data_IF_158750265913
#
_entry.id   IF_158750265913
#
_cell.length_a   1.000
_cell.length_b   1.000
_cell.length_c   1.000
_cell.angle_alpha   90.00
_cell.angle_beta   90.00
_cell.angle_gamma   90.00
#
_symmetry.space_group_name_H-M   'P 1'
#
loop_
_entity.id
_entity.type
_entity.pdbx_description
1 polymer ?
#
# COMPACT_ATOMS: atom_id res chain seq x y z
N UNK A 1 41.41 10.32 -8.23
CA UNK A 1 40.88 11.13 -6.63
C UNK A 1 39.31 10.56 -6.38
N UNK A 2 38.88 11.46 -6.57
CA UNK A 2 37.54 10.96 -6.83
C UNK A 2 36.49 9.70 -7.82
N UNK A 3 37.05 10.12 -9.03
CA UNK A 3 36.71 9.17 -10.44
C UNK A 3 37.43 7.74 -10.37
N UNK A 4 38.42 8.08 -9.34
CA UNK A 4 39.57 6.67 -8.89
C UNK A 4 38.86 5.61 -7.60
N UNK A 5 37.93 6.43 -6.90
CA UNK A 5 37.26 5.53 -5.70
C UNK A 5 38.08 6.00 -4.75
N UNK A 6 39.96 6.91 -4.40
CA UNK A 6 40.52 6.97 -3.42
C UNK A 6 39.55 8.13 -2.41
N UNK A 7 39.12 8.84 -2.90
CA UNK A 7 38.01 9.56 -2.08
C UNK A 7 36.54 9.50 -2.01
N UNK A 8 35.90 8.92 -0.68
CA UNK A 8 34.59 9.22 -0.93
C UNK A 8 34.01 9.36 0.36
N UNK A 9 33.11 9.97 0.24
CA UNK A 9 32.75 10.35 1.59
C UNK A 9 32.17 9.61 3.36
N UNK A 10 32.63 9.76 3.87
CA UNK A 10 31.96 8.76 5.77
C UNK A 10 30.51 9.71 5.90
N UNK A 11 30.05 8.11 6.29
CA UNK A 11 28.90 8.55 7.13
C UNK A 11 29.29 8.25 8.43
N UNK A 12 28.40 8.97 9.15
CA UNK A 12 28.50 9.04 10.56
C UNK A 12 27.34 8.25 10.78
N UNK A 13 27.62 7.49 12.28
CA UNK A 13 26.82 6.22 12.74
C UNK A 13 25.11 6.35 13.17
N UNK A 14 24.96 7.67 12.95
CA UNK A 14 23.86 7.87 13.11
C UNK A 14 23.18 7.28 12.13
N UNK A 15 23.72 7.64 10.67
CA UNK A 15 23.16 7.55 9.20
C UNK A 15 22.14 6.15 9.22
N UNK A 16 20.86 6.57 9.05
CA UNK A 16 19.59 5.55 8.75
C UNK A 16 20.65 4.14 7.40
N UNK A 17 20.29 3.02 7.87
CA UNK A 17 21.37 1.91 6.94
C UNK A 17 20.85 2.00 5.80
N UNK A 18 19.36 2.43 5.43
CA UNK A 18 18.53 2.37 4.16
C UNK A 18 19.11 3.57 3.14
N UNK A 19 19.50 4.85 3.90
CA UNK A 19 20.45 5.75 3.47
C UNK A 19 21.56 5.40 2.88
N UNK A 20 22.53 4.82 3.81
CA UNK A 20 23.76 4.57 3.77
C UNK A 20 24.18 3.30 2.72
N UNK A 21 23.08 1.80 2.48
CA UNK A 21 22.83 1.26 1.15
C UNK A 21 23.20 2.02 0.09
N UNK A 22 21.82 2.62 -0.14
CA UNK A 22 21.31 3.71 -1.37
C UNK A 22 22.97 4.35 -1.65
N UNK A 23 23.49 5.36 -1.15
CA UNK A 23 24.44 5.95 -1.14
C UNK A 23 25.37 5.21 -1.42
N UNK A 24 26.41 3.97 -0.85
CA UNK A 24 27.10 3.44 -0.88
C UNK A 24 26.56 3.09 -2.75
N UNK A 25 25.41 2.20 -3.24
CA UNK A 25 25.36 1.61 -4.74
C UNK A 25 25.46 3.22 -5.61
N UNK A 26 24.70 4.46 -5.41
CA UNK A 26 25.66 5.76 -5.98
C UNK A 26 26.84 5.79 -5.88
N UNK A 27 27.94 5.11 -5.14
CA UNK A 27 29.18 6.02 -5.36
C UNK A 27 30.20 4.51 -5.80
N UNK A 28 29.43 3.11 -6.35
CA UNK A 28 29.96 1.96 -6.77
C UNK A 28 31.40 2.76 -8.12
N UNK A 29 32.35 1.90 -7.86
CA UNK A 29 33.46 2.59 -8.54
C UNK A 29 33.27 2.43 -9.92
N UNK A 30 32.44 1.36 -10.46
CA UNK A 30 32.18 1.22 -11.24
C UNK A 30 31.08 1.58 -11.99
N UNK A 31 30.46 2.43 -12.95
CA UNK A 31 29.77 3.31 -13.31
C UNK A 31 28.39 2.58 -13.86
N UNK A 32 28.71 1.29 -14.34
CA UNK A 32 27.69 0.30 -14.83
C UNK A 32 26.87 -0.20 -13.93
N UNK A 33 26.97 -0.35 -12.90
CA UNK A 33 26.61 -0.69 -11.27
C UNK A 33 25.81 0.39 -10.45
N UNK A 34 26.00 1.74 -10.70
CA UNK A 34 25.09 2.96 -10.27
C UNK A 34 23.86 2.58 -10.75
N UNK A 35 22.64 3.06 -9.22
CA UNK A 35 21.61 3.30 -9.90
C UNK A 35 21.66 4.46 -10.68
N UNK A 36 20.47 4.37 -12.01
CA UNK A 36 19.70 5.28 -12.61
C UNK A 36 19.23 6.26 -11.69
N UNK A 37 18.79 7.71 -12.08
CA UNK A 37 18.06 8.55 -11.47
C UNK A 37 16.66 7.90 -10.98
N UNK A 38 15.87 6.99 -12.06
CA UNK A 38 14.94 7.06 -11.88
C UNK A 38 14.63 5.90 -10.83
N UNK A 39 15.90 5.25 -10.66
CA UNK A 39 16.08 3.59 -9.57
C UNK A 39 16.28 3.97 -8.25
N UNK A 40 17.03 5.47 -8.28
CA UNK A 40 17.17 6.10 -6.91
C UNK A 40 16.16 7.13 -5.86
N UNK A 41 15.33 7.57 -7.37
CA UNK A 41 13.99 7.93 -7.10
C UNK A 41 13.06 7.06 -6.31
N UNK A 42 12.95 5.68 -6.98
CA UNK A 42 12.22 4.93 -6.49
C UNK A 42 12.58 3.89 -5.14
N UNK A 43 14.20 4.06 -4.93
CA UNK A 43 14.68 3.79 -3.80
C UNK A 43 13.93 4.77 -2.30
N UNK A 44 14.51 5.92 -3.11
CA UNK A 44 14.09 6.93 -1.91
C UNK A 44 12.52 7.08 -1.74
N UNK A 45 11.56 6.75 -2.66
CA UNK A 45 10.26 6.80 -2.74
C UNK A 45 10.10 5.63 -1.49
N UNK A 46 10.50 4.45 -1.78
CA UNK A 46 10.42 3.01 -1.05
C UNK A 46 11.05 3.47 0.71
N UNK A 47 12.08 4.39 0.97
CA UNK A 47 12.65 5.01 2.00
C UNK A 47 11.22 5.43 2.70
N UNK A 48 10.47 6.19 2.30
CA UNK A 48 9.33 7.28 2.72
C UNK A 48 7.94 6.39 2.55
N UNK A 49 8.01 6.22 4.12
CA UNK A 49 6.69 6.06 4.63
C UNK A 49 5.40 6.84 4.43
N UNK A 50 5.17 7.24 3.25
CA UNK A 50 4.24 8.45 2.84
C UNK A 50 2.77 7.31 2.13
N UNK A 51 1.82 7.94 2.84
CA UNK A 51 0.16 7.66 2.08
C UNK A 51 0.49 9.34 1.57
N UNK A 52 -0.30 8.97 0.30
CA UNK A 52 -0.53 9.83 -0.82
C UNK A 52 -2.11 9.86 -1.19
N UNK A 53 -2.17 10.63 -1.15
CA UNK A 53 -3.90 10.91 -1.20
C UNK A 53 -4.64 12.25 -2.34
N UNK A 54 -5.67 11.95 -2.56
CA UNK A 54 -6.20 13.34 -2.98
C UNK A 54 -8.18 13.35 -2.59
N UNK A 55 -8.29 14.59 -2.47
CA UNK A 55 -9.50 15.06 -2.04
C UNK A 55 -9.80 16.43 -3.12
N UNK A 56 -10.76 15.98 -3.22
CA UNK A 56 -11.95 16.82 -4.33
C UNK A 56 -12.64 18.07 -3.61
N UNK A 57 -12.84 17.55 -2.09
CA UNK A 57 -12.96 19.01 -1.56
C UNK A 57 -11.95 19.61 -0.37
N UNK A 58 -10.98 18.73 -0.08
CA UNK A 58 -10.20 19.32 1.23
C UNK A 58 -9.29 19.74 0.33
N UNK A 59 -8.47 20.91 1.04
CA UNK A 59 -7.15 21.42 0.49
C UNK A 59 -5.57 20.79 0.25
N UNK A 60 -5.27 20.54 -0.75
CA UNK A 60 -3.80 19.95 -0.68
C UNK A 60 -2.84 20.25 0.10
N UNK A 61 -1.93 19.18 0.99
CA UNK A 61 -1.43 20.27 2.03
C UNK A 61 0.18 20.47 1.44
N UNK A 62 0.60 20.21 0.40
CA UNK A 62 1.78 20.32 -0.26
C UNK A 62 3.13 19.65 -0.32
N UNK A 63 2.54 18.35 0.61
CA UNK A 63 3.87 17.70 1.41
C UNK A 63 4.30 17.00 0.79
N UNK A 64 3.59 16.76 -0.65
CA UNK A 64 4.54 16.04 -1.75
C UNK A 64 5.47 16.56 -2.02
N UNK A 65 6.53 15.60 -2.40
CA UNK A 65 8.18 16.04 -2.89
C UNK A 65 7.85 15.91 -4.50
N UNK A 66 8.43 17.38 -5.16
CA UNK A 66 8.66 16.35 -6.57
C UNK A 66 7.66 16.20 -7.37
N UNK A 67 5.74 15.99 -6.75
CA UNK A 67 4.87 16.10 -7.40
C UNK A 67 4.45 17.42 -8.03
N UNK A 68 4.63 17.80 -9.49
CA UNK A 68 3.94 18.97 -9.73
C UNK A 68 2.55 19.61 -9.04
N UNK A 69 2.95 20.75 -9.23
CA UNK A 69 1.53 21.58 -7.71
C UNK A 69 0.28 21.19 -8.79
N UNK A 70 0.36 21.12 -9.89
CA UNK A 70 -0.90 20.33 -10.68
C UNK A 70 -1.66 18.88 -10.88
N UNK A 71 -1.01 18.21 -9.50
CA UNK A 71 -1.76 17.23 -9.26
C UNK A 71 -2.96 17.21 -7.92
N UNK A 72 -2.92 18.43 -7.47
CA UNK A 72 -3.66 18.23 -6.01
C UNK A 72 -3.62 16.58 -5.57
N UNK A 73 -2.35 16.65 -5.01
CA UNK A 73 -1.84 15.46 -4.81
C UNK A 73 -1.50 15.69 -2.72
N UNK A 74 -1.78 15.14 -1.85
CA UNK A 74 -1.48 15.35 -0.31
C UNK A 74 -0.56 14.29 -0.10
N UNK A 75 0.28 14.44 0.67
CA UNK A 75 1.09 13.25 1.26
C UNK A 75 1.28 13.04 2.20
N UNK A 76 1.16 12.56 3.80
CA UNK A 76 1.17 12.49 5.39
C UNK A 76 2.19 11.62 5.35
N UNK A 77 3.55 11.76 6.44
CA UNK A 77 4.18 11.18 7.12
C UNK A 77 3.54 10.39 7.83
N UNK A 78 4.07 9.42 7.69
CA UNK A 78 3.31 8.03 8.79
C UNK A 78 3.83 7.69 10.52
N UNK A 79 3.95 9.35 10.58
CA UNK A 79 4.75 8.84 11.60
C UNK A 79 4.61 7.96 12.99
N UNK A 80 3.14 8.49 13.07
CA UNK A 80 2.09 7.58 14.32
C UNK A 80 2.55 6.03 14.02
N UNK A 81 2.99 5.63 12.90
CA UNK A 81 3.13 3.98 12.88
C UNK A 81 4.73 3.63 12.56
N UNK A 82 5.72 4.61 12.83
CA UNK A 82 6.71 4.74 12.55
C UNK A 82 7.49 2.92 13.29
N UNK A 83 7.04 2.83 14.62
CA UNK A 83 7.62 1.85 15.17
C UNK A 83 6.36 0.85 15.60
N UNK A 84 5.11 0.61 14.72
CA UNK A 84 4.10 -0.27 15.04
C UNK A 84 4.34 -1.19 13.71
N UNK A 85 3.68 -2.59 14.18
CA UNK A 85 3.70 -3.30 13.40
C UNK A 85 2.15 -3.56 12.93
N UNK A 86 1.08 -2.90 13.64
CA UNK A 86 0.32 -3.20 13.39
C UNK A 86 -0.62 -1.59 12.45
N UNK A 87 -0.97 -1.36 11.44
CA UNK A 87 -1.52 -0.47 11.19
C UNK A 87 -2.94 -0.15 10.33
N UNK A 88 -3.79 0.85 10.85
CA UNK A 88 -4.85 1.23 10.54
C UNK A 88 -5.46 2.48 9.78
N UNK A 89 -5.63 2.23 8.58
CA UNK A 89 -6.50 3.62 7.88
C UNK A 89 -7.53 3.71 8.12
N UNK A 90 -7.79 4.94 8.47
CA UNK A 90 -9.60 4.93 8.51
C UNK A 90 -9.97 5.95 7.16
N UNK A 91 -11.03 5.52 6.41
CA UNK A 91 -11.59 6.56 5.14
C UNK A 91 -12.69 6.85 5.16
N UNK A 92 -13.14 8.10 4.78
CA UNK A 92 -14.85 8.58 4.49
C UNK A 92 -14.48 9.39 3.33
N UNK A 93 -15.59 9.74 3.07
CA UNK A 93 -15.80 10.82 1.86
C UNK A 93 -15.69 11.89 2.24
N UNK A 94 -15.21 13.24 1.63
CA UNK A 94 -14.74 13.99 1.54
C UNK A 94 -16.54 14.98 1.95
N UNK A 95 -16.68 15.85 2.98
CA UNK A 95 -17.60 16.36 3.27
C UNK A 95 -17.76 17.54 2.93
N UNK A 96 -19.14 18.00 2.37
CA UNK A 96 -19.54 19.39 2.06
C UNK A 96 -20.48 20.01 3.86
N UNK A 97 -20.08 21.45 3.61
CA UNK A 97 -19.34 22.39 3.10
C UNK A 97 -17.59 22.07 3.08
N UNK A 98 -16.88 21.89 2.16
CA UNK A 98 -15.64 22.14 2.06
C UNK A 98 -14.72 22.29 3.62
N UNK A 99 -13.88 21.43 3.82
CA UNK A 99 -13.35 21.73 4.87
C UNK A 99 -12.20 22.83 4.50
N UNK A 100 -12.31 23.80 5.76
CA UNK A 100 -10.57 25.54 5.05
C UNK A 100 -9.56 24.83 5.46
N UNK A 101 -9.10 23.40 6.44
CA UNK A 101 -8.43 23.00 7.09
C UNK A 101 -7.71 21.82 5.84
N UNK A 102 -6.28 22.23 5.51
CA UNK A 102 -5.37 20.97 4.29
C UNK A 102 -5.74 20.01 5.23
N UNK A 103 -5.39 18.81 4.27
CA UNK A 103 -5.15 17.15 5.16
C UNK A 103 -3.94 17.02 5.53
N UNK A 104 -3.62 16.29 6.72
CA UNK A 104 -2.86 16.56 7.62
C UNK A 104 -1.09 15.57 6.93
N UNK A 105 -0.14 16.79 7.52
CA UNK A 105 1.01 15.82 7.05
C UNK A 105 1.68 15.41 7.95
N UNK A 106 0.92 14.40 9.04
CA UNK A 106 1.41 13.32 9.67
C UNK A 106 0.46 12.40 9.97
N UNK A 107 0.02 11.46 10.01
CA UNK A 107 -1.01 10.49 10.37
C UNK A 107 -1.01 10.09 12.02
N UNK A 108 -1.87 9.55 12.67
CA UNK A 108 -1.78 8.73 13.79
C UNK A 108 -2.55 7.78 13.42
N UNK A 109 -2.61 7.13 14.36
CA UNK A 109 -3.45 5.75 14.62
C UNK A 109 -5.12 6.02 14.39
N UNK A 110 -5.23 6.96 14.89
CA UNK A 110 -6.94 7.49 15.25
C UNK A 110 -7.23 8.12 14.21
N UNK A 111 -6.50 8.79 13.13
CA UNK A 111 -6.64 9.90 11.75
C UNK A 111 -7.89 9.11 11.08
N UNK A 112 -8.82 10.16 10.84
CA UNK A 112 -10.09 9.54 9.47
C UNK A 112 -9.47 10.48 8.28
N UNK A 113 -9.56 9.75 7.05
CA UNK A 113 -9.07 10.29 6.56
C UNK A 113 -10.48 10.89 5.45
N UNK A 114 -10.61 12.43 4.57
CA UNK A 114 -11.52 12.39 3.92
C UNK A 114 -10.82 12.73 2.66
N UNK A 115 -10.72 11.34 2.08
CA UNK A 115 -10.11 11.34 0.78
C UNK A 115 -10.87 10.60 -0.72
N UNK A 116 -10.82 11.06 -1.80
CA UNK A 116 -11.63 10.28 -2.88
C UNK A 116 -10.62 9.32 -3.46
N UNK A 117 -9.10 9.64 -3.52
CA UNK A 117 -8.42 8.69 -3.97
C UNK A 117 -7.01 8.19 -2.40
N UNK A 118 -6.66 7.08 -3.22
CA UNK A 118 -5.42 6.97 -2.27
C UNK A 118 -4.07 6.00 -2.58
N UNK A 119 -3.09 6.24 -2.73
CA UNK A 119 -1.74 4.92 -2.46
C UNK A 119 -1.32 5.16 -1.04
N UNK A 120 -0.60 3.96 -1.28
CA UNK A 120 0.04 3.52 0.05
C UNK A 120 1.58 3.29 -0.60
N UNK A 121 2.57 4.25 -0.11
CA UNK A 121 3.58 3.67 -0.80
C UNK A 121 5.00 3.50 0.79
N UNK A 122 5.71 2.58 0.54
CA UNK A 122 6.90 2.59 1.42
C UNK A 122 6.07 1.81 2.87
N UNK A 123 5.46 0.57 2.63
CA UNK A 123 5.05 0.38 4.23
C UNK A 123 6.46 -0.59 4.93
N UNK A 124 6.94 -0.78 5.63
CA UNK A 124 8.14 -0.96 6.80
C UNK A 124 7.85 -2.53 6.77
N UNK A 125 9.23 -3.56 6.12
CA UNK A 125 9.13 -4.87 6.65
C UNK A 125 8.95 -5.24 7.56
N UNK A 126 9.13 -4.83 8.66
CA UNK A 126 8.58 -4.88 9.99
C UNK A 126 6.62 -5.13 10.44
N UNK A 127 6.28 -4.36 9.66
CA UNK A 127 4.76 -4.13 9.62
C UNK A 127 4.21 -5.67 9.39
N UNK A 128 3.25 -6.18 10.43
CA UNK A 128 2.65 -7.31 10.05
C UNK A 128 1.06 -7.44 9.81
N UNK A 129 0.32 -6.60 10.48
CA UNK A 129 -1.21 -6.28 9.95
C UNK A 129 -1.42 -4.83 9.46
N UNK A 130 -2.85 -4.86 8.70
CA UNK A 130 -3.09 -3.72 8.25
C UNK A 130 -4.42 -3.90 7.54
N UNK A 131 -5.01 -2.55 8.17
CA UNK A 131 -6.60 -2.67 8.36
C UNK A 131 -6.42 -1.13 7.39
N UNK A 132 -7.58 -1.39 6.20
CA UNK A 132 -8.30 0.03 5.73
C UNK A 132 -9.40 -0.22 6.36
N UNK A 133 -10.12 0.32 6.08
CA UNK A 133 -11.21 0.76 6.97
C UNK A 133 -12.45 1.93 6.61
N UNK A 134 -13.33 1.74 5.52
CA UNK A 134 -14.35 2.64 5.04
C UNK A 134 -15.38 2.99 5.96
N UNK A 135 -15.61 4.72 6.94
CA UNK A 135 -16.41 4.51 7.80
C UNK A 135 -17.00 5.47 6.76
N UNK A 136 -18.11 4.63 6.48
CA UNK A 136 -19.08 4.98 5.62
C UNK A 136 -20.93 3.80 6.14
N UNK A 137 -22.23 4.41 5.82
CA UNK A 137 -23.23 3.94 5.64
C UNK A 137 -23.26 2.51 4.73
N UNK A 138 -22.51 2.57 3.71
CA UNK A 138 -22.59 1.89 2.02
C UNK A 138 -20.80 1.60 2.19
N UNK A 139 -20.46 0.95 1.43
CA UNK A 139 -19.27 0.83 0.85
C UNK A 139 -18.50 1.62 0.20
N UNK A 140 -17.46 2.35 0.91
CA UNK A 140 -16.98 3.71 0.57
C UNK A 140 -16.46 3.51 -0.88
N UNK A 141 -16.81 4.60 -1.88
CA UNK A 141 -16.40 4.43 -3.35
C UNK A 141 -14.54 5.35 -3.15
N UNK A 142 -14.02 4.28 -3.54
CA UNK A 142 -12.01 5.17 -3.26
C UNK A 142 -11.79 4.67 -4.82
N UNK A 143 -10.85 5.28 -5.23
CA UNK A 143 -9.43 5.00 -6.56
C UNK A 143 -8.63 4.89 -5.57
N UNK A 144 -8.08 3.49 -5.82
CA UNK A 144 -7.02 3.35 -5.24
C UNK A 144 -6.08 3.13 -6.52
N UNK A 145 -5.59 4.10 -6.68
CA UNK A 145 -4.04 4.63 -7.71
C UNK A 145 -2.95 3.74 -7.61
N UNK A 146 -2.90 3.58 -9.26
CA UNK A 146 -1.81 2.93 -9.15
C UNK A 146 -0.16 4.10 -8.78
N UNK A 147 0.88 3.30 -8.66
CA UNK A 147 1.50 4.20 -7.92
C UNK A 147 3.00 4.49 -9.68
N UNK A 148 2.73 5.78 -9.51
CA UNK A 148 3.69 6.05 -10.66
C UNK A 148 5.26 5.52 -10.21
N UNK A 149 5.63 4.38 -11.13
CA UNK A 149 6.74 3.83 -11.71
C UNK A 149 7.19 4.17 -12.72
N UNK A 150 8.77 4.45 -12.77
CA UNK A 150 9.66 4.52 -14.15
C UNK A 150 9.08 2.80 -14.37
N UNK A 151 9.05 2.90 -15.75
CA UNK A 151 8.72 2.16 -16.44
C UNK A 151 7.38 1.31 -16.76
N UNK A 152 7.05 -0.10 -17.21
CA UNK A 152 5.91 -0.65 -17.61
C UNK A 152 4.88 -0.39 -16.41
N UNK A 153 3.51 -0.11 -16.84
CA UNK A 153 2.44 0.44 -15.94
C UNK A 153 2.48 -0.68 -14.75
N UNK A 154 2.69 -0.68 -13.60
CA UNK A 154 2.85 -1.67 -12.48
C UNK A 154 0.78 -1.64 -12.34
N UNK A 155 0.52 -2.75 -11.95
CA UNK A 155 -0.78 -3.62 -12.00
C UNK A 155 -1.45 -2.54 -10.60
N UNK A 156 -2.36 -2.41 -10.29
CA UNK A 156 -2.68 -1.64 -9.48
C UNK A 156 -2.77 -3.13 -8.46
N UNK A 157 -3.12 -2.44 -7.14
CA UNK A 157 -2.54 -2.90 -5.84
C UNK A 157 -3.58 -2.58 -4.91
N UNK A 158 -3.85 -3.08 -3.85
CA UNK A 158 -4.69 -2.96 -2.62
C UNK A 158 -3.33 -2.98 -1.58
N UNK A 159 -2.88 -3.64 -1.30
CA UNK A 159 -1.42 -3.35 -0.49
C UNK A 159 -0.13 -3.85 -1.59
N UNK A 160 1.21 -3.19 -1.56
CA UNK A 160 2.40 -3.68 -2.03
C UNK A 160 2.70 -3.46 -1.03
N UNK A 161 3.53 -5.12 -0.71
CA UNK A 161 4.77 -5.45 0.08
C UNK A 161 6.28 -4.97 -0.25
N UNK A 162 7.06 -4.50 0.62
CA UNK A 162 8.49 -4.82 -0.47
C UNK A 162 8.49 -6.30 0.21
N UNK A 163 10.19 -6.28 -0.84
CA UNK A 163 10.49 -7.77 -1.42
C UNK A 163 10.77 -8.57 0.42
N UNK A 164 11.01 -8.26 1.21
CA UNK A 164 10.66 -8.87 2.47
C UNK A 164 9.93 -8.22 3.29
N UNK A 165 8.53 -8.75 3.14
CA UNK A 165 7.38 -8.32 3.93
C UNK A 165 7.05 -9.15 5.24
N UNK A 166 7.02 -8.65 7.12
CA UNK A 166 6.76 -9.46 7.15
C UNK A 166 4.80 -9.51 7.35
N UNK A 167 4.20 -9.32 6.32
CA UNK A 167 2.85 -8.74 6.39
C UNK A 167 2.53 -10.29 6.48
N UNK A 168 1.52 -10.29 7.42
CA UNK A 168 0.58 -11.91 7.41
C UNK A 168 -0.88 -11.50 7.87
N UNK A 169 -1.43 -10.10 7.70
CA UNK A 169 -2.76 -9.83 7.97
C UNK A 169 -3.14 -9.02 7.52
N UNK A 170 -4.35 -8.96 6.21
CA UNK A 170 -4.53 -7.86 5.51
C UNK A 170 -6.16 -7.59 5.67
N UNK A 171 -6.44 -6.80 6.35
CA UNK A 171 -7.97 -6.15 6.37
C UNK A 171 -8.49 -5.05 5.33
N UNK A 172 -9.22 -5.38 4.73
CA UNK A 172 -10.27 -4.23 3.86
C UNK A 172 -11.75 -4.13 4.33
N UNK A 173 -12.16 -3.27 4.72
CA UNK A 173 -13.77 -3.43 4.90
C UNK A 173 -14.71 -2.52 4.57
N UNK A 174 -15.22 -2.50 4.15
CA UNK A 174 -16.65 -0.94 3.83
C UNK A 174 -15.91 -0.43 2.54
N UNK A 175 -14.94 -0.67 1.88
CA UNK A 175 -14.37 -0.01 0.97
C UNK A 175 -15.34 -0.98 -1.08
N UNK A 176 -15.79 0.23 -1.31
CA UNK A 176 -16.14 -0.45 -2.85
C UNK A 176 -14.91 -0.71 -3.49
N UNK A 177 -14.81 -2.15 -4.02
CA UNK A 177 -14.11 -2.93 -4.98
C UNK A 177 -14.22 -3.60 -6.19
N UNK A 178 -15.82 -2.87 -6.29
CA UNK A 178 -16.59 -3.37 -7.21
C UNK A 178 -15.79 -3.32 -8.71
N UNK A 179 -15.57 -4.15 -9.31
CA UNK A 179 -14.80 -3.52 -10.84
C UNK A 179 -13.33 -3.29 -10.73
N UNK A 180 -12.90 -3.67 -9.61
CA UNK A 180 -11.23 -3.69 -9.41
C UNK A 180 -10.80 -4.98 -9.85
N UNK A 181 -9.68 -4.79 -10.18
CA UNK A 181 -8.91 -6.39 -10.83
C UNK A 181 -8.07 -6.52 -9.88
N UNK A 182 -8.87 -7.79 -8.78
CA UNK A 182 -7.61 -8.35 -8.05
C UNK A 182 -7.25 -9.21 -8.98
N UNK A 183 -5.18 -9.54 -9.04
CA UNK A 183 -4.65 -10.28 -9.27
C UNK A 183 -3.62 -10.37 -8.87
N UNK A 184 -2.67 -11.35 -8.68
CA UNK A 184 -1.75 -12.32 -7.34
C UNK A 184 -0.69 -11.15 -7.36
N UNK A 185 -0.52 -9.73 -8.13
CA UNK A 185 0.42 -8.49 -8.09
C UNK A 185 -0.24 -7.90 -7.18
N UNK A 186 -2.01 -7.92 -6.96
CA UNK A 186 -2.02 -6.89 -6.08
C UNK A 186 -2.52 -7.22 -4.47
N UNK A 187 -1.47 -8.05 -3.94
CA UNK A 187 -2.06 -8.66 -2.64
C UNK A 187 -0.36 -9.26 -2.14
N UNK A 188 -0.18 -8.38 -0.67
CA UNK A 188 0.83 -9.41 -0.54
C UNK A 188 1.11 -11.15 -0.72
N UNK A 189 2.17 -12.19 -1.05
CA UNK A 189 2.07 -13.77 -0.76
C UNK A 189 1.94 -13.86 0.06
N UNK A 190 2.71 -13.49 1.09
CA UNK A 190 2.99 -13.65 3.11
C UNK A 190 1.91 -13.88 3.70
N UNK A 191 0.55 -13.14 3.16
CA UNK A 191 -0.60 -13.61 3.87
C UNK A 191 -0.97 -14.65 4.19
N UNK A 192 -1.35 -14.42 5.36
CA UNK A 192 -2.11 -15.82 6.22
C UNK A 192 -3.87 -15.38 6.73
N UNK A 193 -3.71 -14.30 6.64
CA UNK A 193 -5.30 -13.75 7.01
C UNK A 193 -5.95 -12.85 6.02
N UNK A 194 -6.76 -12.97 5.08
CA UNK A 194 -7.11 -11.92 4.24
C UNK A 194 -8.68 -11.86 4.30
N UNK A 195 -9.32 -10.31 5.12
CA UNK A 195 -10.49 -10.10 4.92
C UNK A 195 -10.58 -9.44 4.24
N UNK A 196 -11.90 -9.78 3.46
CA UNK A 196 -12.26 -8.27 2.09
C UNK A 196 -13.50 -8.15 2.47
N UNK A 197 -14.00 -7.43 3.60
CA UNK A 197 -15.27 -7.41 3.97
C UNK A 197 -16.15 -6.50 3.27
N UNK A 198 -17.49 -6.62 2.94
CA UNK A 198 -18.44 -5.04 2.39
C UNK A 198 -17.99 -4.43 1.51
N UNK A 199 -17.08 -5.33 0.41
CA UNK A 199 -16.28 -4.60 -0.28
C UNK A 199 -17.28 -4.69 -1.97
N UNK A 200 -18.34 -4.92 -1.93
CA UNK A 200 -19.13 -5.64 -3.26
C UNK A 200 -17.96 -6.26 -4.14
N UNK A 201 -17.20 -6.61 -3.87
CA UNK A 201 -16.75 -7.77 -4.71
C UNK A 201 -17.62 -9.04 -5.56
N UNK A 202 -17.38 -8.94 -6.57
CA UNK A 202 -18.55 -10.15 -7.54
C UNK A 202 -17.73 -11.22 -7.81
N UNK A 203 -15.87 -11.46 -7.66
CA UNK A 203 -15.42 -12.48 -8.00
C UNK A 203 -14.64 -12.18 -7.12
N UNK A 204 -13.35 -13.52 -6.82
CA UNK A 204 -12.15 -13.81 -6.54
C UNK A 204 -12.02 -14.98 -7.23
N UNK A 205 -10.49 -15.10 -7.88
CA UNK A 205 -10.17 -15.94 -8.91
C UNK A 205 -9.29 -16.63 -8.36
N UNK A 206 -9.38 -18.11 -8.70
CA UNK A 206 -7.95 -19.03 -8.14
C UNK A 206 -7.02 -18.61 -8.29
N UNK A 207 -6.16 -18.18 -9.41
CA UNK A 207 -5.09 -17.66 -9.36
C UNK A 207 -4.37 -16.92 -8.20
N UNK A 208 -5.53 -15.81 -7.69
CA UNK A 208 -5.11 -15.33 -6.35
C UNK A 208 -4.90 -15.94 -5.46
N UNK A 209 -6.01 -16.90 -5.14
CA UNK A 209 -5.93 -17.82 -4.15
C UNK A 209 -4.62 -18.63 -4.37
N UNK A 210 -3.99 -18.93 -5.78
CA UNK A 210 -2.96 -20.13 -5.56
C UNK A 210 -1.44 -19.45 -5.10
N UNK A 211 -1.71 -17.71 -5.63
CA UNK A 211 -0.51 -17.25 -5.13
C UNK A 211 -0.56 -16.80 -3.55
N UNK A 212 -1.40 -17.25 -2.83
CA UNK A 212 -1.54 -16.61 -1.36
C UNK A 212 -1.14 -18.42 -0.92
N UNK A 213 -0.26 -19.12 -1.03
CA UNK A 213 -0.11 -20.03 -0.58
C UNK A 213 -0.11 -20.84 1.36
N UNK A 214 0.47 -19.63 2.12
CA UNK A 214 0.53 -19.87 3.59
C UNK A 214 -1.05 -19.07 3.79
N UNK A 215 -1.98 -18.90 3.28
CA UNK A 215 -3.68 -18.23 3.56
C UNK A 215 -4.47 -19.23 4.67
N UNK A 216 -4.47 -19.22 6.11
CA UNK A 216 -4.87 -19.95 6.36
C UNK A 216 -6.70 -19.40 6.93
N UNK A 217 -6.70 -18.01 6.87
CA UNK A 217 -8.29 -17.55 7.02
C UNK A 217 -8.42 -16.83 5.70
N UNK A 218 -9.76 -16.74 5.07
CA UNK A 218 -10.32 -15.81 4.14
C UNK A 218 -11.67 -15.34 4.55
N UNK A 219 -11.51 -13.98 5.07
CA UNK A 219 -13.42 -13.65 5.06
C UNK A 219 -13.72 -12.76 3.92
N UNK A 220 -14.85 -13.16 2.69
CA UNK A 220 -15.28 -12.22 1.99
C UNK A 220 -17.05 -11.80 2.39
N UNK A 221 -16.90 -12.00 3.37
CA UNK A 221 -18.73 -11.64 3.91
C UNK A 221 -19.24 -10.46 3.33
N UNK A 222 -20.22 -10.46 3.21
CA UNK A 222 -20.97 -9.36 3.09
C UNK A 222 -20.44 -8.78 1.81
N UNK A 223 -20.03 -9.33 0.57
CA UNK A 223 -19.93 -8.99 -0.56
C UNK A 223 -21.04 -9.77 -1.64
N UNK A 224 -20.57 -9.69 -2.89
CA UNK A 224 -21.59 -9.83 -3.82
C UNK A 224 -21.16 -11.31 -5.06
N UNK A 225 -20.20 -11.75 -4.49
CA UNK A 225 -19.84 -13.10 -4.73
C UNK A 225 -20.76 -14.52 -4.68
N UNK A 226 -21.13 -15.06 -5.90
CA UNK A 226 -22.16 -15.84 -5.93
C UNK A 226 -21.88 -16.82 -6.75
N UNK A 227 -22.76 -18.23 -6.66
CA UNK A 227 -22.34 -19.49 -7.72
C UNK A 227 -21.25 -19.71 -7.91
N UNK A 228 -20.41 -19.91 -9.02
CA UNK A 228 -19.18 -20.91 -9.01
C UNK A 228 -18.40 -19.69 -9.14
N UNK A 229 -18.42 -18.87 -8.99
CA UNK A 229 -17.21 -18.47 -8.26
C UNK A 229 -16.81 -18.39 -6.78
N UNK A 230 -18.21 -18.48 -5.87
CA UNK A 230 -18.32 -18.62 -4.52
C UNK A 230 -17.75 -19.65 -4.24
N UNK A 231 -18.01 -21.00 -4.69
CA UNK A 231 -18.00 -22.48 -4.48
C UNK A 231 -16.26 -22.57 -5.35
N UNK A 232 -15.87 -21.97 -6.15
CA UNK A 232 -14.59 -22.34 -6.80
C UNK A 232 -13.60 -21.03 -5.53
N UNK A 233 -13.83 -20.57 -4.79
CA UNK A 233 -13.32 -19.70 -3.47
C UNK A 233 -12.87 -20.61 -2.58
N UNK A 234 -14.36 -21.78 -2.15
CA UNK A 234 -14.04 -22.20 -1.29
C UNK A 234 -13.68 -23.84 -1.20
N UNK A 235 -13.24 -24.14 -2.20
CA UNK A 235 -13.00 -25.09 -3.09
C UNK A 235 -11.08 -24.98 -3.26
N UNK A 236 -11.23 -24.11 -3.66
CA UNK A 236 -9.70 -23.35 -4.47
C UNK A 236 -8.75 -23.29 -2.35
N UNK A 237 -9.22 -22.69 -1.72
CA UNK A 237 -8.88 -22.03 -0.30
C UNK A 237 -8.74 -23.58 0.17
N UNK A 238 -9.70 -23.60 0.93
CA UNK A 238 -9.93 -25.44 1.25
C UNK A 238 -8.88 -26.64 1.22
N UNK A 239 -8.40 -26.59 -0.22
CA UNK A 239 -7.64 -27.08 -0.90
C UNK A 239 -6.10 -26.79 -0.19
N UNK A 240 -5.94 -25.70 0.06
CA UNK A 240 -4.46 -25.07 0.37
C UNK A 240 -4.55 -25.67 2.12
N UNK A 241 -4.36 -26.30 3.01
CA UNK A 241 -4.00 -27.13 4.44
C UNK A 241 -4.25 -25.80 5.44
N UNK A 242 -5.65 -26.00 5.58
CA UNK A 242 -6.49 -25.71 6.76
C UNK A 242 -7.01 -24.40 6.59
N UNK A 243 -6.83 -23.75 4.90
CA UNK A 243 -7.88 -22.49 5.29
C UNK A 243 -9.00 -22.61 5.50
N UNK A 244 -9.63 -21.40 6.59
CA UNK A 244 -10.72 -21.47 6.73
C UNK A 244 -11.20 -20.28 6.05
N UNK A 245 -12.99 -20.54 5.05
CA UNK A 245 -13.50 -19.52 4.65
C UNK A 245 -14.64 -19.18 5.01
N UNK A 246 -15.19 -18.07 4.45
CA UNK A 246 -16.23 -17.03 5.72
C UNK A 246 -16.74 -16.12 4.54
N UNK A 247 -17.88 -16.54 3.76
CA UNK A 247 -18.57 -16.22 2.48
C UNK A 247 -19.93 -15.74 2.75
N UNK A 248 -20.76 -15.34 4.12
CA UNK A 248 -22.07 -14.92 3.90
C UNK A 248 -21.89 -13.71 4.97
#
# INVERSE_FOLDING_TARGET
>A
MVASGELRPQFTDSCPASVLSLASLCMEAEPSKRPTAAEIVYELQQMRRTLMVKSTAIKTNYGCFGADVETNLSCACIDGYRDMTEWTIRLRKPQEPRGSQPLPTTLSGNTVLEVDSMLLMGIPATVQNVSILGESALPLPIDIATPFTPGPPADPAILRAPFKSAITSLQVANLNLNGFPIKPSSLPSTLRQLTLRNCNLTRLTSDVLYSLQDLAYLDLSVNQIVGVYQDATKETCTASASCQVKTL
#
